data_IF_853312224378
#
_entry.id   IF_853312224378
#
_cell.length_a   1.000
_cell.length_b   1.000
_cell.length_c   1.000
_cell.angle_alpha   90.00
_cell.angle_beta   90.00
_cell.angle_gamma   90.00
#
_symmetry.space_group_name_H-M   'P 1'
#
loop_
_entity.id
_entity.type
_entity.pdbx_description
1 polymer ?
#
# COMPACT_ATOMS: atom_id res chain seq x y z
N UNK A 1 -0.33 -19.10 -4.19
CA UNK A 1 -0.84 -18.30 -3.46
C UNK A 1 -0.21 -17.38 -3.47
N UNK A 2 -1.02 -15.99 -2.91
CA UNK A 2 -0.91 -14.66 -3.08
C UNK A 2 -0.16 -14.13 -1.48
N UNK A 3 0.53 -13.47 -1.59
CA UNK A 3 0.69 -12.53 -0.38
C UNK A 3 0.54 -10.98 -0.46
N UNK A 4 -0.35 -10.35 0.62
CA UNK A 4 -0.59 -8.79 0.52
C UNK A 4 -0.28 -8.13 2.16
N UNK A 5 0.74 -7.37 1.65
CA UNK A 5 1.09 -6.64 2.84
C UNK A 5 -0.01 -5.47 3.12
N UNK A 6 0.28 -4.96 4.17
CA UNK A 6 -0.93 -4.02 4.50
C UNK A 6 -2.44 -4.37 4.52
N UNK A 7 -2.98 -5.44 4.68
CA UNK A 7 -3.78 -6.22 4.84
C UNK A 7 -5.59 -5.45 5.15
N UNK A 8 -4.81 -5.12 6.73
CA UNK A 8 -5.80 -4.23 7.26
C UNK A 8 -5.89 -3.06 7.03
N UNK A 9 -4.71 -2.61 5.54
CA UNK A 9 -5.45 -1.08 5.12
C UNK A 9 -6.41 -0.59 4.69
N UNK A 10 -6.77 0.56 4.18
CA UNK A 10 -7.87 0.95 3.80
C UNK A 10 -8.02 -0.29 2.31
N UNK A 11 -6.74 -0.09 1.04
CA UNK A 11 -6.53 -0.35 -0.03
C UNK A 11 -6.31 -2.11 0.24
N UNK A 12 -5.61 -2.24 1.29
CA UNK A 12 -5.34 -4.01 1.41
C UNK A 12 -6.68 -4.76 1.67
N UNK A 13 -7.34 -4.31 2.71
CA UNK A 13 -8.83 -5.04 2.98
C UNK A 13 -9.15 -5.41 1.41
N UNK A 14 -9.39 -4.38 0.77
CA UNK A 14 -10.42 -4.63 -0.21
C UNK A 14 -9.56 -5.39 -1.27
N UNK A 15 -8.57 -5.28 -1.60
CA UNK A 15 -7.04 -5.86 -2.25
C UNK A 15 -7.46 -7.55 -2.30
N UNK A 16 -7.52 -7.51 -0.41
CA UNK A 16 -8.00 -9.12 -0.12
C UNK A 16 -9.35 -9.93 -0.81
N UNK A 17 -10.12 -8.74 -0.58
CA UNK A 17 -11.45 -9.16 -0.80
C UNK A 17 -11.46 -9.76 -2.25
N UNK A 18 -11.03 -8.54 -3.36
CA UNK A 18 -11.08 -9.21 -4.93
C UNK A 18 -10.23 -10.44 -5.29
N UNK A 19 -9.02 -10.74 -4.43
CA UNK A 19 -8.46 -11.93 -4.67
C UNK A 19 -9.00 -12.74 -4.55
N UNK A 20 -9.62 -12.95 -3.45
CA UNK A 20 -10.27 -13.85 -2.95
C UNK A 20 -11.76 -14.07 -3.93
N UNK A 21 -11.82 -13.15 -4.23
CA UNK A 21 -13.54 -13.06 -5.36
C UNK A 21 -12.97 -13.76 -6.78
N UNK A 22 -11.60 -13.31 -6.77
CA UNK A 22 -10.85 -14.53 -8.24
C UNK A 22 -10.51 -15.46 -7.94
N UNK A 23 -11.23 -16.10 -6.91
CA UNK A 23 -10.30 -17.72 -6.22
C UNK A 23 -8.94 -17.73 -5.92
N UNK A 24 -8.25 -16.75 -5.82
CA UNK A 24 -6.97 -16.31 -5.07
C UNK A 24 -7.01 -17.25 -4.21
N UNK A 25 -5.80 -18.35 -3.83
CA UNK A 25 -5.35 -18.44 -2.39
C UNK A 25 -4.91 -16.86 -1.64
N UNK A 26 -4.86 -16.33 -0.17
CA UNK A 26 -4.85 -15.50 0.11
C UNK A 26 -4.20 -15.66 1.19
N UNK A 27 -2.81 -15.10 1.33
CA UNK A 27 -2.09 -14.96 2.30
C UNK A 27 -2.14 -13.38 2.89
N UNK A 28 -2.90 -12.90 4.17
CA UNK A 28 -2.45 -11.48 4.50
C UNK A 28 -2.04 -11.33 5.86
N UNK A 29 -0.96 -10.48 5.25
CA UNK A 29 -0.31 -9.88 6.76
C UNK A 29 -0.75 -9.10 7.20
N UNK A 30 -0.28 -9.22 8.17
CA UNK A 30 -0.85 -8.34 9.12
C UNK A 30 0.46 -8.10 10.91
N UNK A 31 0.34 -6.61 11.54
CA UNK A 31 0.81 -6.54 12.51
C UNK A 31 0.16 -7.46 13.88
N UNK A 32 0.85 -7.97 14.46
CA UNK A 32 0.35 -8.72 16.17
C UNK A 32 -0.91 -7.91 16.55
N UNK A 33 -0.83 -6.58 16.71
CA UNK A 33 -1.33 -5.40 16.94
C UNK A 33 -2.68 -4.95 16.08
N UNK A 34 -2.76 -5.50 15.01
CA UNK A 34 -3.68 -5.19 13.54
C UNK A 34 -5.33 -6.02 14.30
N UNK A 35 -6.36 -5.16 13.96
CA UNK A 35 -7.36 -5.72 14.28
C UNK A 35 -8.21 -6.07 12.93
N UNK A 36 -8.46 -7.49 12.77
CA UNK A 36 -9.10 -8.26 11.63
C UNK A 36 -10.43 -8.34 11.66
N UNK A 37 -10.76 -7.78 12.53
CA UNK A 37 -12.43 -7.85 12.54
C UNK A 37 -12.95 -6.12 11.92
N UNK A 38 -12.21 -5.42 12.29
CA UNK A 38 -12.31 -4.29 10.75
C UNK A 38 -12.79 -3.67 9.65
N UNK A 39 -11.68 -5.02 9.08
CA UNK A 39 -11.52 -5.82 8.28
C UNK A 39 -13.01 -6.07 7.31
N UNK A 40 -13.71 -7.62 8.27
CA UNK A 40 -15.13 -7.78 8.12
C UNK A 40 -15.75 -7.69 8.37
N UNK A 41 -15.81 -6.14 9.11
CA UNK A 41 -17.05 -5.17 8.88
C UNK A 41 -17.07 -4.75 8.05
N UNK A 42 -15.85 -4.36 7.65
CA UNK A 42 -15.30 -3.36 6.08
C UNK A 42 -16.36 -3.55 4.89
N UNK A 43 -15.94 -5.30 4.82
CA UNK A 43 -16.28 -6.21 3.90
C UNK A 43 -17.97 -6.07 3.88
N UNK A 44 -18.53 -5.80 4.78
CA UNK A 44 -20.11 -5.81 4.33
C UNK A 44 -20.74 -4.62 3.66
N UNK A 45 -19.65 -3.43 3.45
CA UNK A 45 -19.95 -2.71 2.38
C UNK A 45 -20.07 -2.79 0.98
N UNK A 46 -19.73 -3.85 0.61
CA UNK A 46 -18.76 -4.34 -0.62
C UNK A 46 -19.51 -6.19 -0.98
N UNK A 47 -19.91 -6.85 -0.09
CA UNK A 47 -20.51 -8.05 -0.42
C UNK A 47 -20.79 -8.47 0.44
N UNK A 48 -22.13 -9.16 0.06
CA UNK A 48 -23.43 -9.84 1.15
C UNK A 48 -22.52 -11.57 1.82
N UNK A 49 -21.23 -11.60 1.12
CA UNK A 49 -20.32 -12.74 1.17
C UNK A 49 -19.31 -12.83 1.99
N UNK A 50 -19.23 -11.95 3.17
CA UNK A 50 -18.25 -10.78 3.86
C UNK A 50 -17.74 -11.98 4.53
N UNK A 51 -18.92 -12.78 4.82
CA UNK A 51 -17.67 -13.97 6.83
C UNK A 51 -17.24 -15.05 5.75
N UNK A 52 -18.17 -15.67 4.66
CA UNK A 52 -17.70 -16.86 3.99
C UNK A 52 -16.47 -16.52 3.63
N UNK A 53 -15.96 -15.11 2.84
CA UNK A 53 -14.82 -15.28 2.09
C UNK A 53 -13.93 -15.03 3.23
N UNK A 54 -13.82 -14.41 4.56
CA UNK A 54 -13.11 -13.92 5.48
C UNK A 54 -12.46 -15.06 6.02
N UNK A 55 -13.08 -15.65 6.20
CA UNK A 55 -12.63 -17.25 6.91
C UNK A 55 -11.88 -17.99 5.80
N UNK A 56 -11.52 -17.39 4.27
CA UNK A 56 -10.73 -18.13 3.85
C UNK A 56 -9.21 -17.58 3.72
N UNK A 57 -9.11 -16.54 4.17
CA UNK A 57 -7.51 -15.75 4.77
C UNK A 57 -6.92 -16.45 5.39
N UNK A 58 -5.71 -17.00 5.07
CA UNK A 58 -4.26 -16.80 5.82
C UNK A 58 -4.00 -15.97 6.61
N UNK A 59 -4.59 -15.72 7.53
CA UNK A 59 -3.42 -14.52 8.16
C UNK A 59 -2.40 -14.68 8.82
N UNK A 60 -1.27 -13.94 8.62
CA UNK A 60 0.01 -14.03 9.54
C UNK A 60 0.62 -12.45 10.01
N UNK A 61 1.41 -13.18 10.97
CA UNK A 61 2.27 -11.76 11.84
C UNK A 61 3.09 -11.54 10.88
N UNK A 62 3.62 -10.32 10.63
CA UNK A 62 4.33 -10.43 9.60
C UNK A 62 5.45 -8.79 10.47
N UNK A 63 6.26 -8.76 10.85
CA UNK A 63 7.36 -7.66 10.96
C UNK A 63 8.29 -7.11 9.83
N UNK A 64 8.13 -6.29 8.66
CA UNK A 64 8.86 -6.11 8.37
C UNK A 64 10.54 -5.96 8.34
N UNK A 65 11.06 -5.91 9.26
CA UNK A 65 12.18 -5.95 9.99
C UNK A 65 12.90 -7.59 10.43
N UNK A 66 12.03 -8.17 10.34
CA UNK A 66 12.64 -9.68 10.63
C UNK A 66 12.42 -10.33 9.70
N UNK A 67 13.32 -10.85 9.34
CA UNK A 67 13.68 -11.45 8.04
C UNK A 67 13.20 -12.64 7.97
N UNK A 68 13.43 -13.45 9.20
CA UNK A 68 12.71 -15.15 9.38
C UNK A 68 11.30 -15.15 9.55
N UNK A 69 10.31 -13.73 9.93
CA UNK A 69 9.01 -13.46 9.72
C UNK A 69 8.99 -12.83 8.26
N UNK A 70 9.62 -12.76 7.35
CA UNK A 70 9.68 -12.40 5.84
C UNK A 70 9.80 -13.84 5.23
N UNK A 71 10.36 -14.56 5.99
CA UNK A 71 10.53 -15.89 4.82
C UNK A 71 9.25 -17.16 4.94
N UNK A 72 8.90 -16.55 6.55
CA UNK A 72 7.67 -17.69 6.87
C UNK A 72 6.48 -17.22 6.01
N UNK A 73 6.17 -15.88 5.60
CA UNK A 73 5.32 -14.86 4.96
C UNK A 73 5.18 -15.64 3.84
N UNK A 74 6.69 -15.58 3.50
CA UNK A 74 6.37 -15.70 1.71
C UNK A 74 6.86 -17.43 1.25
N UNK A 75 6.63 -18.10 2.37
CA UNK A 75 6.80 -19.43 1.95
C UNK A 75 5.69 -20.09 0.89
N UNK A 76 6.18 -20.49 -0.31
CA UNK A 76 5.10 -21.01 -0.79
C UNK A 76 4.29 -20.08 -1.62
N UNK A 77 5.06 -18.54 -1.63
CA UNK A 77 4.11 -17.88 -2.63
C UNK A 77 4.77 -17.10 -3.91
N UNK A 78 4.02 -16.98 -4.83
CA UNK A 78 4.85 -16.69 -6.04
C UNK A 78 3.93 -15.16 -6.45
N UNK A 79 3.31 -14.09 -6.34
CA UNK A 79 2.72 -12.81 -6.28
C UNK A 79 2.52 -12.59 -4.85
N UNK A 80 2.88 -11.31 -4.80
CA UNK A 80 3.54 -10.02 -3.85
C UNK A 80 1.98 -8.75 -4.07
N UNK A 81 1.80 -8.73 -3.55
CA UNK A 81 1.10 -7.19 -3.14
C UNK A 81 1.18 -6.22 -2.17
N UNK A 82 2.53 -5.63 -2.52
CA UNK A 82 2.70 -5.01 -1.30
C UNK A 82 1.76 -3.70 -0.98
N UNK A 83 1.00 -3.45 -0.11
CA UNK A 83 0.11 -1.94 0.06
C UNK A 83 0.99 -1.53 1.25
N UNK A 84 1.73 -2.31 1.91
CA UNK A 84 2.12 -2.19 3.63
C UNK A 84 2.73 -0.72 3.49
N UNK A 85 2.62 0.26 3.85
CA UNK A 85 3.37 1.48 4.33
C UNK A 85 2.69 2.48 5.42
N UNK A 86 3.46 3.10 5.88
CA UNK A 86 3.44 4.42 7.28
C UNK A 86 2.67 5.51 6.04
N UNK A 87 2.15 5.63 6.42
CA UNK A 87 1.38 7.52 5.92
C UNK A 87 1.13 8.69 6.78
N UNK A 88 1.99 9.41 6.95
CA UNK A 88 2.00 10.45 7.97
C UNK A 88 2.33 12.22 7.21
N UNK A 89 1.52 12.58 7.75
CA UNK A 89 2.01 14.44 7.33
C UNK A 89 2.73 15.13 8.39
N UNK A 90 3.29 14.76 9.62
CA UNK A 90 3.44 15.09 10.93
C UNK A 90 4.67 14.85 10.20
N UNK A 91 5.88 16.14 11.05
CA UNK A 91 7.66 15.84 10.38
C UNK A 91 8.31 15.21 11.15
N UNK A 92 7.87 14.86 12.37
CA UNK A 92 8.40 14.22 13.65
C UNK A 92 8.33 12.52 13.19
N UNK A 93 7.91 12.17 12.21
CA UNK A 93 7.36 10.78 11.76
C UNK A 93 8.14 10.75 10.30
N UNK A 94 9.14 11.58 9.88
CA UNK A 94 9.95 11.48 9.02
C UNK A 94 10.53 10.35 8.53
N UNK A 95 11.43 10.16 9.84
CA UNK A 95 12.34 9.06 9.86
C UNK A 95 11.59 7.34 10.07
N UNK A 96 10.63 7.61 10.63
CA UNK A 96 10.22 6.27 10.68
C UNK A 96 9.33 5.96 9.44
N UNK A 97 8.99 7.10 9.06
CA UNK A 97 8.28 6.43 7.62
C UNK A 97 9.49 6.33 6.59
N UNK A 98 10.31 6.69 6.33
CA UNK A 98 11.94 6.55 5.73
C UNK A 98 12.11 4.68 6.18
N UNK A 99 12.23 4.27 7.05
CA UNK A 99 12.70 3.57 7.80
C UNK A 99 11.60 2.15 7.59
N UNK A 100 10.28 2.64 7.63
CA UNK A 100 9.14 1.51 7.52
C UNK A 100 9.16 1.50 6.19
N UNK A 101 8.97 2.24 5.24
CA UNK A 101 8.31 2.46 3.83
C UNK A 101 9.69 1.67 2.67
N UNK A 102 11.34 2.63 3.30
CA UNK A 102 12.08 2.40 2.61
C UNK A 102 12.93 0.64 2.88
N UNK A 103 13.10 0.71 4.34
CA UNK A 103 14.18 -0.60 4.66
C UNK A 103 13.19 -1.64 4.57
N UNK A 104 11.63 -1.64 5.32
CA UNK A 104 10.59 -2.55 4.94
C UNK A 104 10.44 -3.14 3.61
N UNK A 105 10.69 -2.21 2.75
CA UNK A 105 10.33 -2.75 1.09
C UNK A 105 11.54 -3.55 0.87
N UNK A 106 12.51 -2.78 0.90
CA UNK A 106 13.83 -3.52 0.82
C UNK A 106 14.43 -5.15 1.23
N UNK A 107 13.35 -5.22 2.59
CA UNK A 107 13.49 -6.20 3.13
C UNK A 107 12.72 -7.27 2.60
N UNK A 108 11.39 -7.13 2.40
CA UNK A 108 10.22 -7.67 1.34
C UNK A 108 10.86 -8.11 -0.32
N UNK A 109 11.25 -7.13 -0.67
CA UNK A 109 12.27 -7.16 -1.82
C UNK A 109 13.10 -8.66 -1.67
N UNK A 110 13.96 -8.15 -1.38
CA UNK A 110 15.62 -9.38 -0.64
C UNK A 110 14.43 -10.42 -0.72
N UNK A 111 13.87 -10.67 0.03
CA UNK A 111 13.40 -12.67 0.71
C UNK A 111 12.22 -12.35 -0.96
N UNK A 112 11.42 -11.98 -1.32
CA UNK A 112 10.75 -12.14 -2.54
C UNK A 112 11.74 -12.67 -3.36
N UNK A 113 12.94 -12.11 -3.54
CA UNK A 113 14.03 -12.64 -4.63
C UNK A 113 14.73 -14.12 -4.33
N UNK A 114 15.07 -13.99 -2.96
CA UNK A 114 15.29 -15.42 -2.22
C UNK A 114 14.05 -16.60 -2.28
N UNK A 115 12.98 -16.05 -2.07
CA UNK A 115 11.97 -17.07 -2.31
C UNK A 115 11.27 -17.19 -3.38
N UNK A 116 12.01 -16.38 -4.85
CA UNK A 116 11.93 -16.64 -6.26
C UNK A 116 10.49 -16.78 -6.45
N UNK A 117 9.76 -15.17 -5.73
CA UNK A 117 8.67 -14.33 -6.37
C UNK A 117 8.03 -14.36 -8.03
N UNK A 118 7.32 -15.03 -8.30
CA UNK A 118 7.26 -15.05 -10.13
C UNK A 118 6.43 -12.86 -10.41
N UNK A 119 6.16 -12.35 -9.12
CA UNK A 119 5.23 -11.35 -10.18
C UNK A 119 5.24 -10.06 -8.40
N UNK A 120 5.90 -9.03 -8.50
CA UNK A 120 5.96 -7.97 -7.06
C UNK A 120 5.24 -6.94 -7.29
N UNK A 121 4.07 -6.42 -6.95
CA UNK A 121 3.03 -5.71 -7.37
C UNK A 121 3.62 -4.39 -5.77
N UNK A 122 3.78 -3.55 -6.27
CA UNK A 122 4.65 -2.29 -5.06
C UNK A 122 2.91 -0.78 -5.49
N UNK A 123 2.61 -0.96 -4.37
CA UNK A 123 1.43 0.42 -3.92
C UNK A 123 2.24 1.59 -3.82
N UNK A 124 2.90 2.29 -4.82
CA UNK A 124 3.84 3.47 -5.03
C UNK A 124 2.28 4.71 -4.56
N UNK A 125 2.81 5.84 -5.36
CA UNK A 125 1.88 7.43 -4.75
C UNK A 125 1.83 8.27 -6.14
N UNK A 126 1.24 8.70 -6.26
CA UNK A 126 1.18 9.90 -7.01
C UNK A 126 2.22 11.12 -6.79
N UNK A 127 2.07 11.09 -4.86
CA UNK A 127 3.26 11.87 -4.26
C UNK A 127 4.71 11.96 -4.87
N UNK A 128 5.27 11.15 -5.88
CA UNK A 128 6.42 10.44 -6.27
C UNK A 128 6.31 11.08 -7.85
N UNK A 129 5.37 11.88 -8.01
CA UNK A 129 5.04 12.26 -9.65
C UNK A 129 5.11 14.13 -9.64
N UNK A 130 5.94 14.63 -9.96
CA UNK A 130 5.66 16.32 -10.00
C UNK A 130 5.72 16.87 -11.57
N UNK A 131 6.69 16.47 -12.71
CA UNK A 131 6.42 16.68 -13.64
C UNK A 131 4.88 16.79 -14.74
N UNK A 132 4.76 18.08 -14.93
CA UNK A 132 3.74 17.73 -15.65
C UNK A 132 4.42 18.00 -17.51
N UNK A 133 3.09 16.94 -17.98
CA UNK A 133 3.47 16.93 -19.62
C UNK A 133 3.39 17.86 -20.34
N UNK A 134 3.43 18.41 -21.73
CA UNK A 134 3.21 19.39 -22.05
C UNK A 134 1.49 20.12 -22.42
N UNK A 135 0.36 18.94 -22.10
CA UNK A 135 -0.93 18.88 -21.82
C UNK A 135 -1.17 19.01 -20.25
N UNK A 136 -0.07 19.58 -19.04
CA UNK A 136 -0.61 19.83 -18.30
C UNK A 136 -1.00 18.97 -17.04
N UNK A 137 -0.58 17.41 -17.75
CA UNK A 137 -1.63 16.64 -16.99
C UNK A 137 0.22 15.62 -16.56
N UNK A 138 0.04 15.05 -14.99
CA UNK A 138 1.07 14.05 -14.38
C UNK A 138 0.36 12.87 -14.78
N UNK A 139 1.23 12.05 -15.59
CA UNK A 139 1.60 10.63 -16.23
C UNK A 139 2.37 9.80 -15.30
N UNK A 140 2.56 8.89 -16.15
CA UNK A 140 3.36 7.42 -15.84
C UNK A 140 5.29 7.87 -16.46
N UNK A 141 4.98 9.17 -17.47
CA UNK A 141 6.49 9.54 -17.74
C UNK A 141 7.19 10.24 -16.95
N UNK A 142 6.15 11.19 -15.87
CA UNK A 142 6.20 11.91 -14.83
C UNK A 142 7.39 11.81 -14.12
N UNK A 143 8.11 12.74 -13.40
CA UNK A 143 9.71 12.05 -12.23
C UNK A 143 9.44 12.66 -11.52
N UNK A 144 9.86 12.04 -10.47
CA UNK A 144 10.69 13.17 -9.12
C UNK A 144 11.52 14.30 -9.20
N UNK A 145 11.21 15.44 -9.27
CA UNK A 145 12.12 16.27 -9.28
C UNK A 145 12.48 16.33 -8.23
N UNK A 146 13.88 16.43 -7.59
CA UNK A 146 14.59 16.41 -6.11
C UNK A 146 15.10 17.45 -6.10
N UNK A 147 15.12 18.78 -6.69
CA UNK A 147 15.06 20.19 -6.06
C UNK A 147 13.69 20.40 -5.64
N UNK A 148 12.86 20.42 -5.67
CA UNK A 148 11.45 20.27 -5.29
C UNK A 148 11.52 20.11 -3.54
N UNK A 149 10.58 21.27 -2.83
CA UNK A 149 10.00 20.40 -1.57
C UNK A 149 9.02 19.40 -1.60
N UNK A 150 9.87 18.15 -0.50
CA UNK A 150 8.66 17.68 -0.68
C UNK A 150 8.59 16.90 0.74
N UNK A 151 7.08 16.48 1.13
CA UNK A 151 6.88 15.52 2.24
C UNK A 151 7.92 14.66 2.27
N UNK A 152 8.12 14.41 3.95
CA UNK A 152 8.45 12.98 4.26
C UNK A 152 7.77 11.55 4.14
N UNK A 153 6.64 11.95 3.57
CA UNK A 153 5.79 10.89 2.92
C UNK A 153 6.12 10.86 1.40
N UNK A 154 6.49 11.74 1.03
CA UNK A 154 6.92 11.18 -0.81
C UNK A 154 8.06 11.14 -0.92
N UNK A 155 9.18 11.74 -0.47
CA UNK A 155 10.49 11.27 -0.18
C UNK A 155 10.63 9.33 0.02
N UNK A 156 9.82 8.96 1.01
CA UNK A 156 10.18 7.42 1.42
C UNK A 156 9.51 6.67 0.26
N UNK A 157 8.03 7.16 -0.38
CA UNK A 157 7.56 6.32 -1.40
C UNK A 157 8.39 6.49 -2.47
N UNK A 158 9.27 7.79 -3.07
CA UNK A 158 9.94 7.69 -3.80
C UNK A 158 11.36 7.04 -3.88
N UNK A 159 11.91 6.94 -2.44
CA UNK A 159 12.88 6.15 -2.06
C UNK A 159 12.90 4.60 -2.66
N UNK A 160 11.38 4.00 -1.88
CA UNK A 160 11.07 2.94 -1.94
C UNK A 160 10.62 2.07 -2.98
N UNK A 161 10.29 3.03 -3.77
CA UNK A 161 10.01 2.68 -5.47
C UNK A 161 11.37 2.91 -6.11
N UNK A 162 12.22 3.05 -5.60
CA UNK A 162 14.11 3.36 -6.24
C UNK A 162 14.42 2.21 -6.44
N UNK A 163 14.19 1.35 -5.02
CA UNK A 163 14.45 -0.20 -4.70
C UNK A 163 13.11 -1.02 -5.66
N UNK A 164 12.32 -0.83 -5.52
CA UNK A 164 11.81 -1.65 -6.68
C UNK A 164 12.19 -1.43 -8.11
N UNK A 165 12.59 -0.64 -8.41
CA UNK A 165 13.30 -0.16 -9.86
C UNK A 165 14.72 -1.22 -9.83
N UNK A 166 14.96 -1.00 -8.81
CA UNK A 166 16.53 -1.78 -8.30
C UNK A 166 16.28 -3.63 -8.85
N UNK A 167 15.17 -4.11 -8.14
CA UNK A 167 14.69 -5.11 -8.20
C UNK A 167 14.45 -5.60 -9.31
N UNK A 168 13.31 -4.65 -10.46
CA UNK A 168 13.24 -5.27 -11.76
C UNK A 168 14.06 -5.06 -12.67
N UNK A 169 15.35 -4.09 -12.25
CA UNK A 169 16.25 -4.35 -13.29
C UNK A 169 17.74 -5.49 -13.04
N UNK A 170 17.52 -5.96 -11.85
CA UNK A 170 18.04 -7.55 -11.68
C UNK A 170 17.55 -8.42 -12.04
N UNK A 171 15.89 -8.03 -12.57
CA UNK A 171 14.78 -9.29 -13.03
C UNK A 171 13.90 -9.43 -12.53
N UNK A 172 13.64 -8.69 -11.25
CA UNK A 172 12.04 -9.14 -11.09
C UNK A 172 11.12 -8.92 -11.54
N UNK A 173 10.19 -9.85 -11.73
CA UNK A 173 8.93 -9.12 -12.87
C UNK A 173 8.12 -8.18 -11.76
N UNK A 174 8.05 -6.67 -11.69
CA UNK A 174 7.54 -5.76 -11.22
C UNK A 174 6.63 -5.08 -11.82
N UNK A 175 5.22 -4.73 -10.78
CA UNK A 175 4.32 -3.84 -11.07
C UNK A 175 3.97 -2.54 -10.33
N UNK A 176 4.11 -1.28 -10.56
CA UNK A 176 4.34 -0.23 -10.25
C UNK A 176 2.79 0.44 -10.32
N UNK A 177 1.84 0.69 -8.95
CA UNK A 177 1.22 1.40 -9.19
C UNK A 177 1.08 3.03 -8.10
N UNK A 178 0.76 4.05 -8.97
CA UNK A 178 1.02 5.58 -8.26
C UNK A 178 -0.37 6.25 -8.17
N UNK A 179 -1.21 5.25 -7.22
CA UNK A 179 -2.76 5.50 -6.47
C UNK A 179 -2.21 7.41 -6.11
N UNK A 180 -3.69 7.94 -6.58
CA UNK A 180 -4.31 9.35 -6.00
C UNK A 180 -4.34 8.94 -4.31
N UNK A 181 -5.36 9.81 -3.67
CA UNK A 181 -5.95 9.81 -2.55
C UNK A 181 -6.91 8.87 -2.70
N UNK A 182 -6.87 7.86 -2.00
CA UNK A 182 -7.67 6.44 -2.00
C UNK A 182 -8.31 6.95 -0.74
N UNK A 183 -9.95 6.45 -1.39
CA UNK A 183 -11.24 6.56 -1.00
C UNK A 183 -11.75 5.59 -0.57
N UNK A 184 -11.97 4.98 0.68
CA UNK A 184 -12.98 4.02 1.06
C UNK A 184 -13.56 3.27 2.17
N UNK A 185 -14.28 2.28 2.40
CA UNK A 185 -14.37 2.29 4.50
C UNK A 185 -12.85 1.75 4.44
N UNK A 186 -13.34 2.32 5.51
CA UNK A 186 -12.04 1.72 6.97
C UNK A 186 -12.14 2.52 7.94
N UNK A 187 -10.78 2.53 8.77
CA UNK A 187 -10.81 3.12 10.04
C UNK A 187 -10.34 4.81 9.71
N UNK A 188 -11.71 5.77 10.17
CA UNK A 188 -11.82 6.96 9.69
C UNK A 188 -10.50 8.05 10.23
N UNK A 189 -9.86 7.47 11.51
CA UNK A 189 -8.95 8.26 12.46
C UNK A 189 -7.49 7.82 11.81
N UNK A 190 -7.28 7.52 10.26
CA UNK A 190 -5.80 7.27 9.85
C UNK A 190 -5.78 7.33 8.11
N UNK A 191 -4.60 7.40 8.07
CA UNK A 191 -4.75 8.00 6.43
C UNK A 191 -5.51 9.10 5.71
N UNK A 192 -6.23 8.56 4.52
CA UNK A 192 -7.27 9.13 3.81
C UNK A 192 -8.17 9.45 4.30
N UNK A 193 -8.20 8.83 6.32
CA UNK A 193 -9.80 8.79 6.51
C UNK A 193 -9.66 10.30 7.28
N UNK A 194 -8.34 10.65 7.62
CA UNK A 194 -8.30 12.07 8.98
C UNK A 194 -8.62 13.49 7.84
N UNK A 195 -8.62 13.00 6.78
CA UNK A 195 -8.91 14.36 5.64
C UNK A 195 -10.44 14.39 6.25
N UNK A 196 -11.59 13.76 6.11
CA UNK A 196 -12.68 13.52 6.28
C UNK A 196 -13.17 14.04 8.05
N UNK A 197 -12.12 13.32 8.98
CA UNK A 197 -12.27 13.79 10.56
C UNK A 197 -12.24 15.38 10.22
N UNK A 198 -10.92 15.88 9.79
CA UNK A 198 -10.44 17.06 9.49
C UNK A 198 -11.24 18.11 8.83
N UNK A 199 -12.49 17.73 7.72
CA UNK A 199 -12.69 19.05 7.66
C UNK A 199 -14.44 18.73 8.11
N UNK A 200 -14.85 17.96 9.13
CA UNK A 200 -15.61 17.82 9.81
C UNK A 200 -15.57 18.87 10.92
N UNK A 201 -14.34 18.78 11.60
CA UNK A 201 -13.52 19.46 12.81
C UNK A 201 -13.64 20.72 12.70
N UNK A 202 -13.36 21.33 10.90
CA UNK A 202 -12.91 22.23 10.69
C UNK A 202 -13.99 23.32 10.38
N UNK A 203 -13.90 24.79 10.13
CA UNK A 203 -14.94 25.33 9.53
C UNK A 203 -14.62 25.57 8.22
N UNK A 204 -13.32 25.90 8.27
CA UNK A 204 -12.45 26.31 6.85
C UNK A 204 -11.85 25.20 6.41
N UNK A 205 -11.80 25.52 5.01
CA UNK A 205 -10.49 24.83 4.06
C UNK A 205 -9.44 25.45 3.03
N UNK A 206 -8.39 25.11 3.17
CA UNK A 206 -7.38 25.59 2.13
C UNK A 206 -8.38 25.39 0.72
N UNK A 207 -7.52 26.31 -0.29
CA UNK A 207 -7.98 26.11 -2.02
C UNK A 207 -6.63 25.36 -2.47
N UNK A 208 -7.50 24.35 -3.55
CA UNK A 208 -6.22 23.50 -3.79
C UNK A 208 -7.27 22.19 -4.59
N UNK A 209 -6.59 21.57 -5.07
CA UNK A 209 -7.09 20.23 -5.76
C UNK A 209 -5.89 19.18 -5.66
N UNK A 210 -6.64 18.18 -5.71
CA UNK A 210 -5.79 16.80 -6.01
C UNK A 210 -6.77 15.43 -6.42
N UNK A 211 -5.82 13.97 -6.93
CA UNK A 211 -7.05 13.64 -7.45
C UNK A 211 -7.19 12.62 -6.57
N UNK A 212 -8.40 11.92 -6.17
CA UNK A 212 -9.02 11.06 -5.38
C UNK A 212 -9.41 10.14 -6.45
N UNK A 213 -9.36 8.53 -5.81
CA UNK A 213 -9.55 7.31 -6.50
C UNK A 213 -10.93 6.08 -5.50
N UNK A 214 -11.74 5.85 -6.20
CA UNK A 214 -12.36 4.74 -4.88
C UNK A 214 -11.70 3.75 -5.01
N UNK A 215 -11.08 3.07 -3.61
CA UNK A 215 -10.48 2.19 -3.70
C UNK A 215 -10.90 1.06 -4.48
N UNK A 216 -12.21 0.56 -4.75
CA UNK A 216 -12.81 -0.46 -5.69
C UNK A 216 -11.87 -0.41 -6.69
N UNK A 217 -11.50 0.73 -7.53
CA UNK A 217 -11.00 0.55 -8.83
C UNK A 217 -9.60 0.77 -8.61
N UNK A 218 -8.83 1.00 -7.40
CA UNK A 218 -7.32 0.26 -7.31
C UNK A 218 -7.29 -0.81 -7.15
N UNK A 219 -8.05 -1.59 -6.58
CA UNK A 219 -7.44 -2.94 -5.87
C UNK A 219 -8.78 -3.77 -7.00
N UNK A 220 -8.89 -3.43 -7.91
CA UNK A 220 -9.34 -4.04 -10.18
C UNK A 220 -8.15 -4.44 -10.48
#
# INVERSE_FOLDING_TARGET
MVLVTGATGILGRVLVLELLKKGKKVRAAKRKSSNIEEVKKSWLFYTADAERLFEQIEWVDVDLWDLDSLRAALDGVEEVYHASAKVSFHPKDAQEMLRTNVEGTKNMLYIAEEKQVKKFLFVSSIAVLDEVNENGIIDENSQFNPKEEHSGYAQSKYLAEMEVWRSSAEGMNTIIINPGVIIGTGNWGNSSGELFTTFEKNSFTFSGGTAYVDVRDVAK
#
